data_IF_824452716122
#
_entry.id   IF_824452716122
#
_cell.length_a   1.000
_cell.length_b   1.000
_cell.length_c   1.000
_cell.angle_alpha   90.00
_cell.angle_beta   90.00
_cell.angle_gamma   90.00
#
_symmetry.space_group_name_H-M   'P 1'
#
loop_
_entity.id
_entity.type
_entity.pdbx_description
1 polymer ?
#
# COMPACT_ATOMS: atom_id res chain seq x y z
N UNK A 1 -4.98 45.77 -62.02
CA UNK A 1 -6.66 45.72 -62.07
C UNK A 1 -7.61 44.72 -62.37
N UNK A 2 -8.21 44.44 -61.68
CA UNK A 2 -9.56 44.02 -61.92
C UNK A 2 -9.66 42.55 -62.75
N UNK A 3 -9.45 41.44 -62.18
CA UNK A 3 -10.93 40.96 -61.75
C UNK A 3 -11.86 40.06 -62.67
N UNK A 4 -11.73 38.85 -61.42
CA UNK A 4 -13.05 37.94 -61.61
C UNK A 4 -13.26 36.67 -62.69
N UNK A 5 -13.46 35.24 -62.59
CA UNK A 5 -14.37 34.83 -62.85
C UNK A 5 -14.21 33.41 -62.23
N UNK A 6 -14.82 32.66 -60.94
CA UNK A 6 -16.22 32.20 -60.48
C UNK A 6 -16.91 31.32 -61.48
N UNK A 7 -16.92 29.90 -60.81
CA UNK A 7 -17.53 28.82 -61.40
C UNK A 7 -16.74 27.66 -61.92
N UNK A 8 -16.74 26.22 -61.86
CA UNK A 8 -18.07 25.84 -60.89
C UNK A 8 -17.72 23.65 -61.04
N UNK A 9 -18.10 23.43 -59.51
CA UNK A 9 -18.46 21.95 -59.53
C UNK A 9 -18.04 21.31 -59.86
N UNK A 10 -17.68 20.11 -59.56
CA UNK A 10 -17.48 18.61 -60.17
C UNK A 10 -16.33 17.88 -60.18
N UNK A 11 -15.78 16.70 -59.41
CA UNK A 11 -16.44 15.72 -59.61
C UNK A 11 -15.62 14.32 -58.52
N UNK A 12 -16.89 14.02 -58.05
CA UNK A 12 -15.86 12.84 -56.85
C UNK A 12 -15.50 12.05 -57.28
N UNK A 13 -14.80 11.26 -56.80
CA UNK A 13 -14.10 10.13 -56.61
C UNK A 13 -12.28 9.83 -56.16
N UNK A 14 -12.48 8.93 -55.21
CA UNK A 14 -11.69 7.76 -54.97
C UNK A 14 -10.43 8.20 -53.72
N UNK A 15 -10.21 8.02 -52.65
CA UNK A 15 -9.49 7.30 -52.11
C UNK A 15 -7.99 7.34 -52.25
N UNK A 16 -6.80 7.19 -51.67
CA UNK A 16 -5.65 7.19 -51.85
C UNK A 16 -5.07 7.09 -51.01
N UNK A 17 -5.06 5.72 -49.40
CA UNK A 17 -4.48 5.37 -48.39
C UNK A 17 -2.86 6.47 -48.84
N UNK A 18 -2.68 7.38 -48.34
CA UNK A 18 -1.35 7.77 -48.20
C UNK A 18 -0.83 7.81 -46.66
N UNK A 19 -0.15 6.74 -46.49
CA UNK A 19 0.79 6.26 -45.24
C UNK A 19 1.10 7.94 -44.45
N UNK A 20 0.46 8.27 -43.96
CA UNK A 20 0.56 9.29 -42.65
C UNK A 20 1.49 8.81 -41.73
N UNK A 21 2.79 8.85 -41.97
CA UNK A 21 4.39 9.04 -40.61
C UNK A 21 3.59 9.87 -39.71
N UNK A 22 2.83 8.89 -38.80
CA UNK A 22 3.08 9.56 -37.54
C UNK A 22 4.42 10.13 -37.01
N UNK A 23 4.74 11.37 -36.39
CA UNK A 23 6.12 11.16 -35.85
C UNK A 23 5.19 10.87 -34.29
N UNK A 24 5.95 9.63 -34.14
CA UNK A 24 5.84 9.45 -32.65
C UNK A 24 6.37 10.24 -31.39
N UNK A 25 5.70 11.26 -31.25
CA UNK A 25 5.85 11.83 -30.16
C UNK A 25 6.03 11.16 -29.14
N UNK A 26 7.73 11.14 -28.71
CA UNK A 26 8.37 10.51 -27.53
C UNK A 26 7.72 11.67 -26.26
N UNK A 27 6.74 11.70 -25.87
CA UNK A 27 6.45 12.22 -24.93
C UNK A 27 7.04 11.23 -23.78
N UNK A 28 7.77 12.26 -22.99
CA UNK A 28 8.33 11.81 -21.41
C UNK A 28 7.08 10.87 -21.12
N UNK A 29 7.75 9.68 -20.78
CA UNK A 29 7.19 8.70 -20.43
C UNK A 29 6.83 9.03 -18.72
N UNK A 30 5.78 8.42 -18.27
CA UNK A 30 5.72 9.42 -16.96
C UNK A 30 6.69 8.52 -16.20
N UNK A 31 7.37 9.33 -15.28
CA UNK A 31 8.58 8.39 -14.55
C UNK A 31 7.46 7.39 -13.30
N UNK A 32 7.39 6.29 -13.94
CA UNK A 32 6.85 4.96 -13.00
C UNK A 32 7.52 5.84 -11.48
N UNK A 33 6.96 6.67 -10.21
CA UNK A 33 7.53 6.69 -8.88
C UNK A 33 7.53 4.97 -8.59
N UNK A 34 9.32 4.40 -8.70
CA UNK A 34 9.44 2.95 -8.37
C UNK A 34 8.92 2.78 -6.64
N UNK A 35 7.58 2.38 -6.53
CA UNK A 35 6.93 1.90 -5.26
C UNK A 35 7.31 0.76 -4.79
N UNK A 36 7.88 0.65 -3.36
CA UNK A 36 8.59 -0.17 -3.25
C UNK A 36 8.07 -0.81 -1.94
N UNK A 37 7.62 -2.56 -1.34
CA UNK A 37 6.84 -2.59 -0.27
C UNK A 37 8.13 -3.74 0.13
N UNK A 38 7.77 -3.66 1.41
CA UNK A 38 8.59 -4.96 2.50
C UNK A 38 7.43 -5.26 3.54
N UNK A 39 7.53 -6.49 3.32
CA UNK A 39 6.30 -7.24 4.14
C UNK A 39 7.04 -8.31 5.04
N UNK A 40 6.06 -8.58 6.12
CA UNK A 40 6.68 -9.33 7.48
C UNK A 40 5.67 -9.77 7.89
N UNK A 41 5.39 -11.04 8.43
CA UNK A 41 4.45 -11.79 8.86
C UNK A 41 4.98 -12.70 10.11
N UNK A 42 4.62 -12.46 11.48
CA UNK A 42 4.73 -13.20 12.65
C UNK A 42 3.70 -14.01 13.33
N UNK A 43 3.95 -15.19 13.51
CA UNK A 43 2.80 -16.30 14.32
C UNK A 43 2.33 -17.81 13.68
N UNK A 44 1.32 -18.11 14.02
CA UNK A 44 0.74 -17.87 14.79
C UNK A 44 1.10 -17.83 16.63
N UNK A 45 0.37 -17.37 17.38
CA UNK A 45 0.99 -17.09 18.49
C UNK A 45 -0.08 -17.80 19.68
N UNK A 46 -0.62 -18.51 20.04
CA UNK A 46 -1.49 -18.92 21.50
C UNK A 46 -1.85 -17.73 21.78
N UNK A 47 -3.21 -17.34 22.23
CA UNK A 47 -3.60 -16.36 22.83
C UNK A 47 -4.72 -16.85 23.77
N UNK A 48 -5.04 -16.50 25.04
CA UNK A 48 -6.20 -16.88 25.85
C UNK A 48 -7.57 -16.82 25.66
N UNK A 49 -8.01 -17.19 24.36
CA UNK A 49 -9.64 -17.21 23.72
C UNK A 49 -10.20 -15.75 24.59
N UNK A 50 -9.36 -14.98 24.21
CA UNK A 50 -10.29 -13.40 24.35
C UNK A 50 -9.77 -12.52 23.10
N UNK A 51 -10.80 -11.30 23.22
CA UNK A 51 -10.54 -10.40 22.10
C UNK A 51 -9.89 -9.72 22.02
N UNK A 52 -8.66 -9.63 20.67
CA UNK A 52 -7.55 -9.05 20.50
C UNK A 52 -8.08 -7.59 19.67
N UNK A 53 -7.20 -6.47 20.11
CA UNK A 53 -7.29 -5.11 19.42
C UNK A 53 -6.21 -5.32 18.82
N UNK A 54 -6.75 -5.08 17.59
CA UNK A 54 -5.23 -5.29 16.17
C UNK A 54 -5.56 -3.56 15.98
N UNK A 55 -3.93 -3.27 15.95
CA UNK A 55 -4.23 -1.32 15.91
C UNK A 55 -2.83 -1.38 14.91
N UNK A 56 -3.08 -0.52 13.75
CA UNK A 56 -1.50 0.61 13.46
C UNK A 56 -2.19 1.80 14.00
N UNK A 57 -0.38 1.69 14.76
CA UNK A 57 -0.46 2.98 15.24
C UNK A 57 -1.86 3.34 16.68
N UNK A 58 -2.37 4.50 16.22
CA UNK A 58 -3.67 4.83 17.09
C UNK A 58 -5.49 4.58 16.47
N UNK A 59 -5.03 3.79 15.10
CA UNK A 59 -5.91 3.19 14.57
C UNK A 59 -6.63 1.53 14.66
N UNK A 60 -7.56 1.36 15.95
CA UNK A 60 -7.48 0.02 16.55
C UNK A 60 -8.75 -0.44 15.61
N UNK A 61 -9.08 -2.11 15.27
CA UNK A 61 -10.49 -2.53 14.71
C UNK A 61 -10.38 -4.02 15.85
N UNK A 62 -11.17 -3.82 16.82
CA UNK A 62 -11.63 -5.13 17.72
C UNK A 62 -11.92 -6.19 16.90
N UNK A 63 -10.88 -7.37 16.99
CA UNK A 63 -11.00 -8.60 16.54
C UNK A 63 -11.98 -9.71 17.39
N UNK A 64 -12.72 -10.83 17.00
CA UNK A 64 -13.79 -11.63 18.14
C UNK A 64 -12.98 -12.31 18.86
N UNK A 65 -13.33 -13.14 19.41
CA UNK A 65 -12.46 -14.05 20.95
C UNK A 65 -11.87 -14.87 19.64
N UNK A 66 -10.35 -15.30 20.27
CA UNK A 66 -9.44 -15.81 19.43
C UNK A 66 -8.66 -16.63 20.20
N UNK A 67 -8.46 -18.03 19.53
CA UNK A 67 -7.13 -19.09 20.75
C UNK A 67 -5.94 -18.58 19.78
N UNK A 68 -5.70 -18.52 18.61
CA UNK A 68 -4.52 -17.28 18.06
C UNK A 68 -4.18 -16.96 17.02
N UNK A 69 -3.32 -15.70 17.01
CA UNK A 69 -3.47 -14.35 16.47
C UNK A 69 -1.63 -14.67 15.31
N UNK A 70 -2.12 -13.78 14.58
CA UNK A 70 -0.61 -14.26 12.95
C UNK A 70 -1.32 -12.08 12.55
N UNK A 71 -0.17 -12.34 12.73
CA UNK A 71 -0.01 -10.97 11.95
C UNK A 71 0.86 -10.47 11.02
N UNK A 72 0.54 -9.83 9.73
CA UNK A 72 0.97 -9.99 8.20
C UNK A 72 0.73 -8.36 8.11
N UNK A 73 1.96 -7.49 8.28
CA UNK A 73 2.26 -6.09 7.68
C UNK A 73 3.24 -6.18 6.22
N UNK A 74 2.29 -5.07 5.44
CA UNK A 74 3.34 -4.54 4.01
C UNK A 74 3.15 -3.21 4.11
N UNK A 75 4.40 -2.60 4.44
CA UNK A 75 5.10 -1.22 4.02
C UNK A 75 5.35 -0.63 2.76
N UNK A 76 4.47 0.15 2.48
CA UNK A 76 4.67 0.56 1.16
C UNK A 76 5.15 2.10 1.08
N UNK A 77 6.60 2.41 0.52
CA UNK A 77 7.14 3.47 0.14
C UNK A 77 7.11 4.27 -1.17
N UNK A 78 6.64 4.92 -1.69
CA UNK A 78 6.43 5.83 -3.19
C UNK A 78 7.60 7.04 -2.71
N UNK A 79 8.19 6.84 -3.63
CA UNK A 79 9.32 7.63 -3.84
C UNK A 79 10.12 7.96 -3.15
N UNK A 80 11.14 6.91 -2.32
CA UNK A 80 11.78 6.95 -1.36
C UNK A 80 13.29 5.99 -1.45
N UNK A 81 14.13 6.50 -0.86
CA UNK A 81 15.64 5.66 -0.77
C UNK A 81 15.82 4.41 -0.27
N UNK A 82 16.90 3.86 -0.92
CA UNK A 82 16.61 2.07 -0.09
C UNK A 82 17.15 1.28 0.58
N UNK A 83 17.19 0.85 1.38
CA UNK A 83 15.85 0.28 1.78
C UNK A 83 15.32 1.23 3.01
N UNK A 84 14.63 2.18 2.64
CA UNK A 84 14.08 3.13 3.58
C UNK A 84 13.37 2.82 5.06
N UNK A 85 12.83 1.52 4.66
CA UNK A 85 11.96 1.13 5.62
C UNK A 85 12.17 -0.23 6.34
N UNK A 86 12.67 -0.43 7.46
CA UNK A 86 12.60 -1.86 7.97
C UNK A 86 11.36 -2.45 9.25
N UNK A 87 10.88 -3.68 8.63
CA UNK A 87 9.81 -4.22 9.60
C UNK A 87 10.71 -5.35 10.44
N UNK A 88 10.23 -4.98 11.56
CA UNK A 88 11.08 -5.82 12.70
C UNK A 88 9.85 -6.46 13.94
N UNK A 89 9.92 -7.72 14.35
CA UNK A 89 9.23 -7.96 15.52
C UNK A 89 9.30 -6.85 16.71
N UNK A 90 8.22 -6.68 17.60
CA UNK A 90 7.99 -5.95 18.74
C UNK A 90 7.10 -6.51 19.52
N UNK A 91 7.40 -6.28 20.79
CA UNK A 91 6.47 -6.42 22.51
C UNK A 91 5.47 -6.00 21.89
N UNK A 92 4.28 -6.75 22.36
CA UNK A 92 2.78 -6.07 22.32
C UNK A 92 2.84 -4.93 23.44
N UNK A 93 2.02 -4.17 23.43
CA UNK A 93 1.94 -2.95 24.22
C UNK A 93 1.74 -3.22 25.89
N UNK A 94 1.68 -2.88 26.46
CA UNK A 94 1.24 -2.70 28.36
C UNK A 94 1.25 -4.42 28.58
N UNK A 95 2.28 -5.30 27.75
CA UNK A 95 3.05 -6.60 27.82
C UNK A 95 1.89 -7.91 27.70
N UNK A 96 1.01 -7.18 26.75
CA UNK A 96 -0.16 -8.33 26.43
C UNK A 96 0.04 -9.71 25.54
N UNK A 97 -0.56 -10.46 25.09
CA UNK A 97 0.15 -11.72 24.10
C UNK A 97 -0.59 -11.44 23.00
N UNK A 98 0.02 -11.96 21.97
CA UNK A 98 0.19 -11.76 20.69
C UNK A 98 1.34 -11.49 19.51
N UNK A 99 0.88 -10.43 18.73
CA UNK A 99 1.74 -10.11 18.17
C UNK A 99 1.93 -8.82 17.58
N UNK A 100 3.02 -8.28 17.40
CA UNK A 100 3.77 -6.78 17.12
C UNK A 100 4.44 -6.88 16.32
N UNK A 101 4.64 -5.89 14.95
CA UNK A 101 5.58 -5.33 14.45
C UNK A 101 5.45 -4.41 14.21
N UNK A 102 7.06 -3.41 14.35
CA UNK A 102 6.86 -1.97 14.32
C UNK A 102 7.84 -2.13 12.76
N UNK A 103 7.79 -0.80 12.14
CA UNK A 103 7.88 -0.04 11.25
C UNK A 103 9.07 1.17 11.63
N UNK A 104 10.27 0.91 11.36
CA UNK A 104 11.31 1.96 11.44
C UNK A 104 12.11 2.45 9.65
N UNK A 105 12.40 3.48 10.14
CA UNK A 105 13.50 4.04 8.81
C UNK A 105 14.50 4.95 9.67
N UNK A 106 15.54 4.68 8.84
CA UNK A 106 16.64 5.22 9.07
C UNK A 106 16.77 6.98 8.63
N UNK A 107 15.73 7.00 8.01
CA UNK A 107 15.54 8.52 6.69
C UNK A 107 14.09 8.97 6.91
N UNK A 108 13.69 10.32 6.90
CA UNK A 108 12.22 10.75 6.91
C UNK A 108 11.91 10.34 5.32
N UNK A 109 10.90 9.41 5.73
CA UNK A 109 10.09 8.88 4.80
C UNK A 109 8.94 8.28 5.25
N UNK A 110 7.38 9.00 3.95
CA UNK A 110 6.15 8.42 4.47
C UNK A 110 5.42 6.82 3.60
N UNK A 111 4.81 5.90 4.36
CA UNK A 111 4.75 4.87 4.16
C UNK A 111 3.70 4.68 4.46
N UNK A 112 3.00 4.05 3.80
CA UNK A 112 1.81 3.22 3.95
C UNK A 112 1.75 1.60 4.13
N UNK A 113 0.94 1.70 5.26
CA UNK A 113 1.17 0.82 6.46
C UNK A 113 -0.17 0.05 6.04
N UNK A 114 -0.31 -1.22 5.59
CA UNK A 114 -1.69 -2.31 5.53
C UNK A 114 -1.02 -3.41 6.23
N UNK A 115 -2.29 -4.22 6.53
CA UNK A 115 -1.93 -5.31 7.44
C UNK A 115 -2.93 -6.13 7.49
N UNK A 116 -2.69 -7.31 7.97
CA UNK A 116 -4.07 -8.42 8.08
C UNK A 116 -3.83 -9.36 8.98
N UNK A 117 -4.57 -9.47 10.73
CA UNK A 117 -4.84 -10.11 11.35
C UNK A 117 -5.46 -11.19 10.91
N UNK A 118 -4.43 -13.03 11.14
CA UNK A 118 -5.46 -13.88 11.28
C UNK A 118 -5.43 -14.46 12.38
N UNK A 119 -6.15 -15.21 12.44
CA UNK A 119 -6.90 -16.56 13.84
C UNK A 119 -7.78 -17.68 13.69
N UNK A 120 -7.57 -18.00 14.75
CA UNK A 120 -8.49 -18.80 15.20
C UNK A 120 -9.46 -18.71 15.82
N UNK A 121 -10.96 -18.71 15.82
CA UNK A 121 -11.62 -18.74 16.82
C UNK A 121 -12.18 -19.96 17.36
N UNK A 122 -13.28 -20.07 17.97
CA UNK A 122 -13.74 -21.51 18.22
C UNK A 122 -14.61 -22.06 16.76
N UNK A 123 -15.14 -21.22 16.76
CA UNK A 123 -16.41 -21.58 14.83
C UNK A 123 -15.48 -21.59 13.85
N UNK A 124 -14.04 -21.47 13.96
CA UNK A 124 -13.09 -21.28 12.38
C UNK A 124 -12.08 -20.60 12.44
N UNK A 125 -11.85 -20.40 11.47
CA UNK A 125 -10.13 -19.44 11.11
C UNK A 125 -10.79 -17.77 10.12
N UNK A 126 -10.15 -16.37 11.72
CA UNK A 126 -11.01 -15.65 10.68
C UNK A 126 -9.71 -14.85 10.16
N UNK A 127 -9.93 -13.72 9.39
CA UNK A 127 -9.05 -12.45 8.94
C UNK A 127 -9.52 -11.72 8.79
N UNK A 128 -8.87 -10.18 9.11
CA UNK A 128 -9.31 -8.79 9.38
C UNK A 128 -7.98 -8.07 9.12
N UNK A 129 -8.72 -7.72 8.19
CA UNK A 129 -7.82 -6.57 7.16
C UNK A 129 -7.32 -5.04 8.25
N UNK A 130 -6.53 -4.80 7.87
CA UNK A 130 -6.03 -3.43 8.87
C UNK A 130 -5.65 -2.39 7.80
N UNK A 131 -5.93 -0.86 7.73
CA UNK A 131 -5.57 0.00 6.96
C UNK A 131 -6.18 0.00 5.55
N UNK A 132 -5.83 1.04 5.11
CA UNK A 132 -4.05 1.02 4.47
C UNK A 132 -4.51 2.50 5.57
N UNK A 133 -2.86 2.90 6.49
CA UNK A 133 -2.29 4.00 7.51
C UNK A 133 -2.05 4.57 6.54
N UNK A 134 -1.48 5.80 6.43
CA UNK A 134 -0.36 6.31 5.62
C UNK A 134 0.61 7.52 6.88
N UNK A 135 1.30 7.36 7.31
CA UNK A 135 2.61 7.65 8.32
C UNK A 135 3.78 7.94 7.76
N UNK A 136 4.17 9.44 8.53
CA UNK A 136 5.88 9.70 8.14
C UNK A 136 6.76 8.97 8.96
N UNK A 137 7.51 8.38 8.80
CA UNK A 137 8.28 7.88 9.87
C UNK A 137 9.87 8.61 9.78
N UNK A 138 9.71 9.62 10.63
CA UNK A 138 11.29 10.10 11.32
C UNK A 138 12.48 9.35 11.87
N UNK A 139 13.89 9.98 11.32
CA UNK A 139 14.69 8.97 11.96
C UNK A 139 15.01 8.97 13.60
N UNK A 140 15.22 8.17 14.12
CA UNK A 140 15.47 8.24 16.13
C UNK A 140 13.80 8.81 16.14
N UNK A 141 12.99 7.72 15.69
CA UNK A 141 11.62 7.97 16.42
C UNK A 141 11.47 6.43 16.95
N UNK A 142 10.58 5.81 17.54
CA UNK A 142 10.57 4.63 17.46
C UNK A 142 9.61 4.30 16.38
N UNK A 143 9.19 4.64 15.23
CA UNK A 143 8.40 4.59 14.00
C UNK A 143 7.13 4.08 14.41
N UNK A 144 6.38 3.10 13.30
CA UNK A 144 4.96 3.11 13.79
C UNK A 144 4.50 1.58 13.81
N UNK A 145 4.05 1.68 15.18
CA UNK A 145 3.69 -0.08 15.97
C UNK A 145 2.23 -0.22 14.85
N UNK A 146 2.61 -1.48 14.42
CA UNK A 146 1.17 -2.54 13.91
C UNK A 146 0.90 -3.39 15.15
N UNK A 147 0.18 -3.76 15.85
CA UNK A 147 -0.02 -4.40 17.32
C UNK A 147 -1.47 -5.14 16.73
N UNK A 148 -1.42 -6.83 17.13
CA UNK A 148 -2.53 -7.45 17.09
C UNK A 148 -2.40 -8.08 18.83
N UNK A 149 -2.73 -7.34 19.95
CA UNK A 149 -2.44 -8.02 20.85
C UNK A 149 -3.72 -7.91 22.23
N UNK A 150 -3.85 -8.60 23.35
CA UNK A 150 -4.42 -8.74 24.52
C UNK A 150 -4.60 -7.31 24.83
N UNK A 151 -5.35 -6.69 24.99
CA UNK A 151 -5.72 -5.95 26.38
C UNK A 151 -5.37 -6.55 27.80
#
# INVERSE_FOLDING_TARGET
>A
MVLSRLGSRAVMAAASLALGVLPLAMGPAPAVAASRSVSLAVGPVPVPNVSVSACIDAECVSTPVLTSVRLSVTATVTNGPLPAVVLSTAACPNGGLGVAIRATSNQAVTVSLRGTVSGTTTSGSVSIPLGPVTETILPGTPGVLVSACTA
#
